data_IF_405966963172
#
_entry.id   IF_405966963172
#
_cell.length_a   1.000
_cell.length_b   1.000
_cell.length_c   1.000
_cell.angle_alpha   90.00
_cell.angle_beta   90.00
_cell.angle_gamma   90.00
#
_symmetry.space_group_name_H-M   'P 1'
#
loop_
_entity.id
_entity.type
_entity.pdbx_description
1 polymer ?
#
# COMPACT_ATOMS: atom_id res chain seq x y z
N UNK A 1 -18.88 -24.57 26.81
CA UNK A 1 -18.26 -23.71 26.08
C UNK A 1 -16.93 -23.53 26.50
N UNK A 2 -15.94 -23.87 25.24
CA UNK A 2 -14.51 -23.65 25.74
C UNK A 2 -13.97 -22.60 25.66
N UNK A 3 -13.19 -21.85 26.76
CA UNK A 3 -12.69 -20.41 25.75
C UNK A 3 -11.77 -20.10 24.60
N UNK A 4 -11.62 -19.12 24.03
CA UNK A 4 -10.57 -19.31 22.56
C UNK A 4 -9.16 -19.73 23.45
N UNK A 5 -8.51 -20.05 22.64
CA UNK A 5 -7.09 -20.77 22.95
C UNK A 5 -6.23 -19.78 22.45
N UNK A 6 -6.57 -18.09 22.05
CA UNK A 6 -5.80 -17.24 21.72
C UNK A 6 -6.26 -16.73 22.83
N UNK A 7 -5.63 -16.54 23.46
CA UNK A 7 -5.45 -15.81 24.63
C UNK A 7 -5.21 -14.21 24.36
N UNK A 8 -5.09 -12.96 25.12
CA UNK A 8 -4.89 -11.60 25.02
C UNK A 8 -3.79 -11.29 24.49
N UNK A 9 -3.25 -11.70 22.86
CA UNK A 9 -1.86 -11.34 22.47
C UNK A 9 -1.36 -10.07 22.36
N UNK A 10 -1.55 -9.23 23.04
CA UNK A 10 -0.96 -7.93 23.41
C UNK A 10 -1.52 -7.36 24.64
N UNK A 11 -0.13 -7.08 25.13
CA UNK A 11 0.37 -6.39 26.21
C UNK A 11 -0.44 -4.79 26.19
N UNK A 12 -1.60 -5.02 26.45
CA UNK A 12 -2.37 -3.44 26.57
C UNK A 12 -1.43 -2.90 26.96
N UNK A 13 -0.77 -2.04 26.33
CA UNK A 13 0.11 -1.07 27.32
C UNK A 13 -0.85 -0.38 28.23
N UNK A 14 -0.57 0.17 29.32
CA UNK A 14 -0.92 1.36 30.13
C UNK A 14 -1.25 2.77 29.53
N UNK A 15 -1.69 3.38 29.57
CA UNK A 15 -1.82 4.45 29.25
C UNK A 15 -0.64 5.42 29.88
N UNK A 16 0.05 4.97 31.40
CA UNK A 16 1.03 5.60 31.95
C UNK A 16 2.23 5.09 30.96
N UNK A 17 2.47 3.49 30.66
CA UNK A 17 3.65 3.68 30.07
C UNK A 17 3.23 4.22 28.34
N UNK A 18 2.31 4.37 28.06
CA UNK A 18 2.65 5.22 26.77
C UNK A 18 3.04 6.78 26.70
N UNK A 19 2.66 6.91 27.89
CA UNK A 19 3.04 8.32 28.09
C UNK A 19 4.47 8.42 28.94
N UNK A 20 5.35 7.59 29.00
CA UNK A 20 6.50 7.50 29.66
C UNK A 20 7.63 7.46 28.60
N UNK A 21 6.79 6.14 27.64
CA UNK A 21 7.56 5.80 25.80
C UNK A 21 7.38 7.24 25.74
N UNK A 22 6.27 8.02 25.17
CA UNK A 22 6.25 9.24 24.49
C UNK A 22 7.45 10.30 24.74
N UNK A 23 7.59 10.58 26.56
CA UNK A 23 8.61 11.41 27.20
C UNK A 23 9.86 10.79 26.39
N UNK A 24 10.12 10.02 26.75
CA UNK A 24 11.32 9.21 26.52
C UNK A 24 11.92 9.98 25.04
N UNK A 25 10.88 9.00 24.14
CA UNK A 25 11.09 9.38 22.72
C UNK A 25 11.58 10.77 22.33
N UNK A 26 10.88 11.92 23.18
CA UNK A 26 10.70 13.14 22.99
C UNK A 26 12.26 14.38 23.70
N UNK A 27 12.66 13.59 24.46
CA UNK A 27 14.23 14.05 24.94
C UNK A 27 14.84 12.83 24.13
N UNK A 28 14.79 11.87 23.31
CA UNK A 28 15.72 11.23 22.51
C UNK A 28 16.06 11.99 21.14
N UNK A 29 14.66 12.41 20.70
CA UNK A 29 14.65 13.50 19.44
C UNK A 29 15.47 14.63 19.51
N UNK A 30 15.04 15.69 20.94
CA UNK A 30 15.77 16.86 20.95
C UNK A 30 17.18 17.05 21.25
N UNK A 31 17.30 15.52 22.05
CA UNK A 31 19.22 14.93 21.71
C UNK A 31 20.00 14.99 20.56
N UNK A 32 19.14 14.90 19.48
CA UNK A 32 19.52 14.21 18.41
C UNK A 32 19.80 15.74 17.51
N UNK A 33 19.15 17.00 17.76
CA UNK A 33 18.69 18.41 17.56
C UNK A 33 17.76 17.76 15.99
N UNK A 34 17.19 17.31 15.59
CA UNK A 34 15.92 16.74 14.62
C UNK A 34 14.77 17.29 14.55
N UNK A 35 14.44 18.31 15.56
CA UNK A 35 13.22 18.84 15.77
C UNK A 35 13.69 20.45 15.87
N UNK A 36 14.68 20.94 15.19
CA UNK A 36 14.52 22.27 14.96
C UNK A 36 14.80 22.23 13.03
N UNK A 37 13.70 22.55 12.37
CA UNK A 37 13.75 22.59 11.06
C UNK A 37 12.36 23.06 10.32
N UNK A 38 10.84 22.45 10.71
CA UNK A 38 10.10 21.80 9.71
C UNK A 38 8.61 22.93 10.10
N UNK A 39 9.08 23.49 11.13
CA UNK A 39 8.01 24.45 12.28
C UNK A 39 7.82 25.85 11.66
N UNK A 40 8.59 26.50 10.79
CA UNK A 40 8.75 27.61 10.63
C UNK A 40 8.97 28.39 9.26
N UNK A 41 8.82 27.65 8.01
CA UNK A 41 8.73 27.51 6.56
C UNK A 41 7.23 27.55 6.29
N UNK A 42 6.10 27.71 6.68
CA UNK A 42 4.74 27.81 5.95
C UNK A 42 4.20 29.36 5.90
N UNK A 43 5.18 30.24 5.99
CA UNK A 43 4.77 31.90 5.68
C UNK A 43 5.88 32.53 4.96
N UNK A 44 5.44 32.68 3.92
CA UNK A 44 6.34 32.99 2.67
C UNK A 44 7.19 32.74 1.65
N UNK A 45 5.99 32.66 0.29
CA UNK A 45 6.82 33.67 -0.78
C UNK A 45 7.71 32.40 -1.83
N UNK A 46 7.97 33.55 -2.93
CA UNK A 46 8.58 33.25 -4.30
C UNK A 46 9.60 32.16 -4.60
N UNK A 47 8.64 32.14 -6.27
CA UNK A 47 9.42 31.11 -7.22
C UNK A 47 10.87 30.53 -7.02
N UNK A 48 11.31 29.69 -7.86
CA UNK A 48 12.77 29.64 -8.68
C UNK A 48 12.75 29.09 -9.97
N UNK A 49 12.68 30.10 -11.19
CA UNK A 49 14.13 30.07 -12.04
C UNK A 49 14.99 30.55 -11.60
N UNK A 50 16.19 29.22 -11.77
CA UNK A 50 17.87 29.75 -12.01
C UNK A 50 18.53 28.62 -11.14
N UNK A 51 19.92 27.99 -11.69
CA UNK A 51 20.63 26.81 -11.08
C UNK A 51 21.97 27.30 -9.93
N UNK A 52 22.41 26.19 -9.33
CA UNK A 52 23.51 26.60 -8.17
C UNK A 52 24.18 26.49 -8.64
N UNK A 53 25.22 27.81 -7.15
CA UNK A 53 26.16 27.87 -7.56
C UNK A 53 27.13 26.51 -6.81
N UNK A 54 28.25 26.06 -7.64
CA UNK A 54 29.31 25.44 -7.35
C UNK A 54 30.60 26.49 -6.49
N UNK A 55 31.31 26.10 -5.61
CA UNK A 55 32.30 26.17 -4.88
C UNK A 55 32.46 25.43 -3.45
N UNK A 56 32.97 25.02 -3.01
CA UNK A 56 34.55 24.89 -2.78
C UNK A 56 34.77 25.13 -1.16
N UNK A 57 34.88 24.45 -0.67
CA UNK A 57 36.75 24.26 0.56
C UNK A 57 36.70 23.34 1.29
N UNK A 58 37.02 22.31 1.45
CA UNK A 58 39.04 22.03 2.58
C UNK A 58 38.34 22.27 4.31
N UNK A 59 38.85 21.96 4.90
CA UNK A 59 39.53 20.96 5.40
C UNK A 59 39.24 20.65 7.08
N UNK A 60 40.14 20.07 8.25
CA UNK A 60 39.89 18.45 8.45
C UNK A 60 40.35 18.08 9.79
N UNK A 61 40.15 17.11 10.45
CA UNK A 61 40.62 16.67 11.75
C UNK A 61 39.75 15.37 12.32
N UNK A 62 40.34 14.71 12.41
CA UNK A 62 40.57 13.30 13.83
C UNK A 62 39.40 13.15 14.63
N UNK A 63 39.19 11.91 14.84
CA UNK A 63 39.02 11.29 16.22
C UNK A 63 38.75 9.38 15.75
N UNK A 64 39.61 8.14 15.66
CA UNK A 64 39.12 7.02 15.37
C UNK A 64 38.67 6.55 16.72
N UNK A 65 37.70 5.91 16.49
CA UNK A 65 36.96 5.29 17.18
C UNK A 65 35.69 4.45 17.48
N UNK A 66 35.67 3.40 17.23
CA UNK A 66 34.79 1.97 17.57
C UNK A 66 34.18 2.08 16.10
N UNK A 67 34.47 0.88 15.02
CA UNK A 67 33.77 -0.09 14.84
C UNK A 67 31.95 -1.00 14.88
N UNK A 68 31.60 -0.47 14.44
CA UNK A 68 30.15 -1.03 14.46
C UNK A 68 29.88 -1.51 12.66
N UNK A 69 29.80 -2.40 12.45
CA UNK A 69 29.44 -2.97 11.13
C UNK A 69 28.00 -2.26 10.98
N UNK A 70 27.97 -1.62 9.61
CA UNK A 70 27.26 -0.22 9.14
C UNK A 70 25.49 -1.09 9.56
N UNK A 71 24.29 -0.09 10.54
CA UNK A 71 23.47 -0.74 10.00
C UNK A 71 22.58 -0.11 8.87
N UNK A 72 23.43 0.08 7.95
CA UNK A 72 23.56 1.04 6.36
C UNK A 72 22.84 0.40 5.39
N UNK A 73 23.04 -1.29 5.52
CA UNK A 73 22.74 -2.43 4.85
C UNK A 73 21.13 -2.93 4.91
N UNK A 74 20.21 -1.98 5.47
CA UNK A 74 18.50 -2.52 4.74
C UNK A 74 18.23 -1.27 4.27
N UNK A 75 17.93 -1.62 3.11
CA UNK A 75 17.27 -0.58 2.06
C UNK A 75 16.03 0.00 3.03
N UNK A 76 15.97 0.74 3.73
CA UNK A 76 14.51 1.30 4.55
C UNK A 76 14.17 2.70 3.08
N UNK A 77 12.90 1.84 3.04
CA UNK A 77 11.99 2.63 2.45
C UNK A 77 11.84 4.29 2.64
N UNK A 78 11.55 5.66 1.97
CA UNK A 78 11.77 6.49 2.16
C UNK A 78 10.09 7.02 2.68
N UNK A 79 9.90 7.74 3.23
CA UNK A 79 8.37 7.59 3.40
C UNK A 79 7.23 7.66 1.41
N UNK A 80 7.70 8.35 0.85
CA UNK A 80 7.73 8.92 -0.67
C UNK A 80 7.62 7.39 -1.32
N UNK A 81 8.39 6.43 -0.79
CA UNK A 81 8.63 5.45 -1.34
C UNK A 81 7.62 4.53 -1.01
N UNK A 82 6.89 4.49 0.30
CA UNK A 82 5.69 3.99 0.98
C UNK A 82 4.70 4.15 0.56
N UNK A 83 4.61 5.67 0.19
CA UNK A 83 3.27 6.28 -0.62
C UNK A 83 3.08 5.71 -1.41
N UNK A 84 3.78 5.74 -2.52
CA UNK A 84 3.76 4.98 -3.70
C UNK A 84 3.28 3.31 -3.75
N UNK A 85 4.18 3.21 -2.84
CA UNK A 85 3.63 1.39 -2.33
C UNK A 85 2.53 0.72 -2.15
N UNK A 86 2.22 1.67 -1.42
CA UNK A 86 0.60 2.11 -0.87
C UNK A 86 -0.58 2.35 -1.67
N UNK A 87 -0.25 3.27 -2.65
CA UNK A 87 -1.07 3.69 -3.85
C UNK A 87 -0.86 2.25 -5.15
N UNK A 88 -0.19 1.89 -5.45
CA UNK A 88 -0.24 0.66 -6.20
C UNK A 88 -0.83 -0.16 -5.87
N UNK A 89 -0.92 -0.27 -4.73
CA UNK A 89 -1.51 -2.11 -4.07
C UNK A 89 -2.97 -1.22 -3.88
N UNK A 90 -3.84 -0.15 -3.80
CA UNK A 90 -4.88 -0.54 -3.83
C UNK A 90 -5.19 0.03 -5.00
N UNK A 91 -4.46 0.53 -6.26
CA UNK A 91 -4.63 0.56 -7.64
C UNK A 91 -5.14 -0.68 -8.02
N UNK A 92 -4.49 -1.71 -7.66
CA UNK A 92 -4.37 -2.76 -7.63
C UNK A 92 -5.54 -4.01 -7.79
N UNK A 93 -5.69 -3.55 -6.15
CA UNK A 93 -6.82 -4.06 -5.60
C UNK A 93 -8.12 -3.38 -6.20
N UNK A 94 -8.16 -2.46 -6.36
CA UNK A 94 -9.61 -1.83 -7.20
C UNK A 94 -9.40 -2.25 -8.69
N UNK A 95 -8.47 -2.33 -9.48
CA UNK A 95 -8.30 -3.11 -10.79
C UNK A 95 -8.62 -4.69 -10.83
N UNK A 96 -8.01 -5.75 -9.96
CA UNK A 96 -8.64 -6.74 -9.60
C UNK A 96 -10.15 -6.96 -9.67
N UNK A 97 -10.45 -6.02 -8.52
CA UNK A 97 -12.04 -6.37 -8.35
C UNK A 97 -13.17 -5.89 -9.39
N UNK A 98 -12.66 -5.25 -10.12
CA UNK A 98 -13.47 -4.77 -11.39
C UNK A 98 -13.44 -5.42 -12.50
N UNK A 99 -12.05 -6.23 -12.49
CA UNK A 99 -11.86 -7.29 -13.57
C UNK A 99 -12.99 -8.83 -13.18
N UNK A 100 -12.85 -8.86 -11.97
CA UNK A 100 -13.81 -10.09 -11.43
C UNK A 100 -15.09 -10.07 -11.38
N UNK A 101 -15.34 -8.58 -11.44
CA UNK A 101 -17.02 -7.99 -11.82
C UNK A 101 -17.00 -8.24 -13.25
N UNK A 102 -16.34 -7.83 -14.48
CA UNK A 102 -16.33 -7.97 -15.87
C UNK A 102 -16.23 -9.25 -15.81
N UNK A 103 -15.38 -10.36 -15.62
CA UNK A 103 -15.59 -11.52 -15.84
C UNK A 103 -17.04 -11.97 -15.64
N UNK A 104 -17.40 -12.13 -14.32
CA UNK A 104 -18.21 -12.70 -13.72
C UNK A 104 -20.00 -12.22 -14.48
N UNK A 105 -19.85 -10.93 -14.91
CA UNK A 105 -20.81 -10.48 -16.13
C UNK A 105 -20.47 -11.14 -17.03
N UNK A 106 -19.63 -10.84 -18.15
CA UNK A 106 -19.65 -11.65 -19.18
C UNK A 106 -19.84 -12.74 -18.81
N UNK A 107 -19.27 -13.59 -18.26
CA UNK A 107 -19.62 -15.08 -18.24
C UNK A 107 -21.11 -15.51 -18.02
N UNK A 108 -21.93 -14.56 -17.24
CA UNK A 108 -23.03 -15.30 -17.06
C UNK A 108 -24.33 -15.05 -18.24
N UNK A 109 -23.78 -13.83 -18.94
CA UNK A 109 -24.41 -13.03 -20.33
C UNK A 109 -23.91 -14.27 -21.08
N UNK A 110 -22.71 -14.79 -21.56
CA UNK A 110 -22.70 -15.76 -22.67
C UNK A 110 -23.46 -17.34 -21.96
N UNK A 111 -23.47 -17.60 -20.51
CA UNK A 111 -24.80 -18.62 -20.40
C UNK A 111 -25.81 -18.30 -20.53
N UNK A 112 -26.30 -17.18 -20.38
CA UNK A 112 -27.93 -17.00 -21.15
C UNK A 112 -28.19 -17.27 -22.21
N UNK A 113 -26.94 -16.71 -23.54
CA UNK A 113 -27.35 -16.49 -24.69
C UNK A 113 -27.05 -17.73 -25.05
N UNK A 114 -26.33 -18.73 -24.75
CA UNK A 114 -25.85 -20.28 -24.90
C UNK A 114 -27.32 -21.26 -24.56
N UNK A 115 -27.81 -20.95 -22.89
CA UNK A 115 -28.72 -21.03 -23.06
C UNK A 115 -29.74 -21.03 -24.02
N UNK A 116 -30.59 -19.57 -24.40
CA UNK A 116 -31.46 -19.46 -25.01
C UNK A 116 -31.40 -20.05 -26.47
N UNK A 117 -29.81 -20.27 -27.29
CA UNK A 117 -29.77 -20.59 -28.42
C UNK A 117 -29.93 -22.15 -28.50
N UNK A 118 -29.31 -23.07 -27.03
CA UNK A 118 -29.71 -24.28 -27.09
C UNK A 118 -31.59 -24.73 -27.09
N UNK A 119 -32.23 -23.80 -26.35
CA UNK A 119 -34.02 -23.56 -26.27
C UNK A 119 -34.51 -23.84 -27.98
N UNK A 120 -34.08 -22.54 -28.27
CA UNK A 120 -34.52 -22.38 -29.31
C UNK A 120 -34.49 -23.32 -30.59
N UNK A 121 -32.70 -24.01 -30.97
CA UNK A 121 -32.37 -25.09 -31.45
C UNK A 121 -33.28 -26.67 -31.19
N UNK A 122 -33.11 -27.09 -30.04
CA UNK A 122 -34.18 -27.77 -29.42
C UNK A 122 -35.90 -27.72 -29.75
N UNK A 123 -36.47 -26.36 -29.94
CA UNK A 123 -37.70 -26.25 -30.09
C UNK A 123 -37.70 -26.40 -31.78
N UNK A 124 -36.75 -26.25 -32.43
CA UNK A 124 -36.48 -26.19 -34.04
C UNK A 124 -36.82 -27.88 -34.49
N UNK A 125 -35.93 -28.27 -33.53
CA UNK A 125 -35.82 -30.18 -33.74
C UNK A 125 -36.91 -31.00 -33.34
N UNK A 126 -37.29 -30.43 -32.33
CA UNK A 126 -38.77 -30.94 -31.84
C UNK A 126 -40.14 -30.98 -33.08
N UNK A 127 -40.16 -29.43 -33.44
CA UNK A 127 -41.13 -28.99 -34.73
C UNK A 127 -40.60 -29.95 -35.72
N UNK A 128 -39.60 -30.11 -36.44
CA UNK A 128 -39.30 -30.10 -37.40
C UNK A 128 -38.70 -32.24 -37.60
N UNK A 129 -38.66 -32.41 -36.28
CA UNK A 129 -37.49 -34.15 -36.44
C UNK A 129 -39.12 -35.24 -36.32
N UNK A 130 -40.59 -34.50 -35.49
CA UNK A 130 -41.37 -35.48 -35.66
C UNK A 130 -42.10 -35.35 -37.51
N UNK A 131 -41.58 -34.96 -37.73
CA UNK A 131 -42.72 -35.02 -39.28
C UNK A 131 -42.62 -36.62 -39.66
N UNK A 132 -43.22 -37.10 -39.87
CA UNK A 132 -43.48 -38.62 -40.38
C UNK A 132 -43.06 -38.57 -41.75
N UNK A 133 -41.60 -39.02 -42.46
CA UNK A 133 -41.41 -39.23 -43.71
C UNK A 133 -42.94 -39.41 -44.46
N UNK A 134 -43.28 -38.82 -45.41
CA UNK A 134 -44.97 -38.97 -46.45
C UNK A 134 -43.76 -39.88 -47.22
#
# INVERSE_FOLDING_TARGET
>A
MEPSPFGEVSSKLSAEQILNNIKQEYKRIQKRKHIDGVYQQTEGCYSPESPPPLSGSSMPGTSAGGSSPSKKEQPLFTLRQVGMICERLLKEREEKVREEYEETMTSKLAEQYDTFVKFTHDQLMRRFGEQPAS
#
